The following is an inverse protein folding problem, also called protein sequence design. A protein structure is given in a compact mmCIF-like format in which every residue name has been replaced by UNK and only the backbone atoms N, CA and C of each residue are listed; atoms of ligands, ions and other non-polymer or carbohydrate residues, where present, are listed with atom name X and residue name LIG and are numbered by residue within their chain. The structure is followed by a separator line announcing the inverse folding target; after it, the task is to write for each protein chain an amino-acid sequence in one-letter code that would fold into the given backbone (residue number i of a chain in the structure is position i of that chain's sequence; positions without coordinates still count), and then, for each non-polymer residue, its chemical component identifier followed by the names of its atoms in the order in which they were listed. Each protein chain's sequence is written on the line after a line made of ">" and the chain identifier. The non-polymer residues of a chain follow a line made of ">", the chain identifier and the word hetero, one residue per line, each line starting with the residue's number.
data_IF_611774193658
#
_entry.id   IF_611774193658
#
_cell.length_a   1.000
_cell.length_b   1.000
_cell.length_c   1.000
_cell.angle_alpha   90.00
_cell.angle_beta   90.00
_cell.angle_gamma   90.00
#
_symmetry.space_group_name_H-M   'P 1'
#
loop_
_entity.id
_entity.type
_entity.pdbx_description
1 polymer ?
#
# COMPACT_ATOMS: atom_id res chain seq x y z
N UNK A 1 -25.47 7.94 -12.20
CA UNK A 1 -24.66 7.12 -10.47
C UNK A 1 -25.40 6.34 -10.68
N UNK A 2 -24.72 4.95 -10.39
CA UNK A 2 -25.34 3.91 -9.71
C UNK A 2 -24.94 3.67 -8.13
N UNK A 3 -26.55 3.06 -7.50
CA UNK A 3 -26.21 2.56 -5.98
C UNK A 3 -25.96 1.34 -6.11
N UNK A 4 -25.15 0.47 -5.37
CA UNK A 4 -25.15 -0.22 -4.65
C UNK A 4 -25.11 -0.04 -3.35
N UNK A 5 -26.37 -1.40 -3.26
CA UNK A 5 -26.35 -1.64 -1.08
C UNK A 5 -26.03 -3.12 -1.04
N UNK A 6 -24.93 -3.00 0.12
CA UNK A 6 -24.42 -3.68 0.62
C UNK A 6 -25.04 -4.63 2.15
N UNK A 7 -25.97 -4.84 2.32
CA UNK A 7 -26.81 -5.40 3.22
C UNK A 7 -26.22 -6.26 4.79
N UNK A 8 -24.99 -7.13 4.19
CA UNK A 8 -24.48 -7.95 4.82
C UNK A 8 -23.17 -7.26 5.72
N UNK A 9 -22.89 -5.77 5.32
CA UNK A 9 -22.14 -4.55 5.98
C UNK A 9 -22.66 -3.54 6.31
N UNK A 10 -23.82 -3.35 6.12
CA UNK A 10 -24.60 -2.42 6.38
C UNK A 10 -24.40 -1.14 5.61
N UNK A 11 -23.53 -1.26 4.41
CA UNK A 11 -23.24 -0.07 3.60
C UNK A 11 -23.71 -0.27 2.47
N UNK A 12 -23.69 1.37 1.79
CA UNK A 12 -23.73 1.61 0.62
C UNK A 12 -22.86 2.54 0.04
N UNK A 13 -22.62 2.00 -1.77
CA UNK A 13 -21.93 2.65 -2.77
C UNK A 13 -22.36 3.28 -3.66
N UNK A 14 -22.42 4.94 -4.04
CA UNK A 14 -22.57 5.42 -4.93
C UNK A 14 -21.11 5.49 -6.17
N UNK A 15 -21.48 5.20 -7.06
CA UNK A 15 -20.59 4.94 -8.23
C UNK A 15 -20.94 5.48 -9.62
N UNK A 16 -19.79 6.64 -9.84
CA UNK A 16 -19.96 7.29 -11.13
C UNK A 16 -19.16 7.15 -11.76
N UNK A 17 -18.57 7.46 -13.24
CA UNK A 17 -17.11 7.56 -13.85
C UNK A 17 -17.70 8.97 -14.65
N UNK A 18 -16.76 9.66 -14.73
CA UNK A 18 -17.09 11.56 -15.33
C UNK A 18 -16.80 11.22 -16.82
N UNK A 19 -17.15 12.10 -17.59
CA UNK A 19 -17.26 12.19 -18.71
C UNK A 19 -15.13 12.22 -19.21
N UNK A 20 -14.57 12.57 -18.38
CA UNK A 20 -13.23 12.62 -18.71
C UNK A 20 -12.25 11.42 -17.71
N UNK A 21 -13.19 10.54 -17.33
CA UNK A 21 -12.53 9.32 -17.18
C UNK A 21 -12.71 8.94 -15.78
N UNK A 22 -12.76 10.70 -14.44
CA UNK A 22 -12.53 10.42 -12.88
C UNK A 22 -13.22 9.31 -12.46
N UNK A 23 -13.10 8.35 -11.62
CA UNK A 23 -14.00 7.09 -11.02
C UNK A 23 -13.80 7.99 -9.88
N UNK A 24 -15.54 8.19 -9.31
CA UNK A 24 -15.97 8.71 -8.38
C UNK A 24 -16.62 7.70 -7.35
N UNK A 25 -16.46 7.67 -6.05
CA UNK A 25 -16.96 6.78 -5.17
C UNK A 25 -17.47 7.14 -4.20
N UNK A 26 -18.99 7.42 -3.82
CA UNK A 26 -19.20 7.69 -2.25
C UNK A 26 -20.10 6.84 -1.45
N UNK A 27 -19.60 6.96 -0.08
CA UNK A 27 -20.08 6.32 0.97
C UNK A 27 -20.98 7.27 1.86
N UNK A 28 -22.22 7.38 1.72
CA UNK A 28 -22.82 8.07 2.40
C UNK A 28 -22.82 7.37 3.89
N UNK A 29 -22.57 8.65 5.54
CA UNK A 29 -22.72 7.97 6.25
C UNK A 29 -23.40 8.68 7.35
N UNK A 30 -24.68 9.09 7.14
CA UNK A 30 -25.73 9.62 7.80
C UNK A 30 -25.27 10.12 9.17
N UNK A 31 -25.39 11.19 9.53
CA UNK A 31 -25.34 11.72 11.08
C UNK A 31 -23.63 11.98 11.46
N UNK A 32 -22.97 11.48 10.55
CA UNK A 32 -21.64 11.94 10.75
C UNK A 32 -21.01 13.36 10.70
N UNK A 33 -20.70 14.24 11.63
CA UNK A 33 -20.29 15.20 11.54
C UNK A 33 -18.81 15.30 10.79
N UNK A 34 -17.71 14.10 10.93
CA UNK A 34 -16.66 14.29 10.08
C UNK A 34 -17.61 13.81 8.65
N UNK A 35 -16.52 14.15 7.08
CA UNK A 35 -16.60 14.28 5.97
C UNK A 35 -15.25 14.32 5.60
N UNK A 36 -14.68 12.74 5.06
CA UNK A 36 -13.57 12.86 4.67
C UNK A 36 -13.30 12.41 2.85
N UNK A 37 -12.54 13.12 2.04
CA UNK A 37 -12.13 12.96 0.81
C UNK A 37 -11.01 12.29 0.16
N UNK A 38 -11.04 11.54 -0.42
CA UNK A 38 -9.59 10.91 -0.78
C UNK A 38 -9.35 11.13 -2.21
N UNK A 39 -8.59 11.06 -3.02
CA UNK A 39 -8.22 11.47 -3.86
C UNK A 39 -6.88 10.09 -4.28
N UNK A 40 -7.11 8.80 -5.28
CA UNK A 40 -6.03 8.52 -5.50
C UNK A 40 -5.52 8.30 -6.86
N UNK A 41 -4.35 8.41 -6.74
CA UNK A 41 -3.79 8.56 -8.36
C UNK A 41 -3.01 7.08 -8.63
N UNK A 42 -3.41 6.32 -9.65
CA UNK A 42 -2.74 5.32 -9.82
C UNK A 42 -1.36 5.45 -10.59
N UNK A 43 -0.43 5.79 -9.39
CA UNK A 43 1.19 6.40 -9.31
C UNK A 43 1.57 5.84 -8.37
N UNK A 44 2.85 5.23 -8.41
CA UNK A 44 3.59 4.78 -7.50
C UNK A 44 5.12 4.64 -7.69
N UNK A 45 5.63 4.29 -6.47
CA UNK A 45 7.38 4.30 -6.27
C UNK A 45 7.59 3.54 -7.65
N UNK A 46 7.25 2.80 -8.12
CA UNK A 46 7.73 1.90 -8.88
C UNK A 46 6.97 2.00 -10.45
N UNK A 47 6.63 3.24 -10.36
CA UNK A 47 5.97 3.40 -12.12
C UNK A 47 7.51 4.50 -12.55
N UNK A 48 8.34 4.05 -13.16
CA UNK A 48 10.00 4.56 -13.03
C UNK A 48 10.38 4.33 -14.37
N UNK A 49 8.99 3.72 -14.87
CA UNK A 49 9.59 3.49 -16.57
C UNK A 49 8.61 2.94 -17.12
N UNK A 50 8.02 4.00 -17.95
CA UNK A 50 6.41 4.19 -18.89
C UNK A 50 6.78 4.62 -20.70
N UNK A 51 5.61 4.58 -21.05
CA UNK A 51 4.95 4.66 -22.46
C UNK A 51 4.23 5.63 -22.78
N UNK A 52 4.32 6.93 -22.77
CA UNK A 52 3.03 8.10 -22.89
C UNK A 52 3.37 7.95 -24.55
N UNK A 53 2.03 8.20 -25.23
CA UNK A 53 2.11 8.79 -26.71
C UNK A 53 2.82 8.50 -27.60
N UNK A 54 3.12 6.62 -27.54
CA UNK A 54 4.45 6.09 -28.07
C UNK A 54 6.27 6.22 -27.65
N UNK A 55 5.70 7.11 -26.94
CA UNK A 55 7.45 7.51 -26.78
C UNK A 55 7.54 6.69 -25.03
N UNK A 56 9.07 6.06 -24.75
CA UNK A 56 8.96 5.66 -23.72
C UNK A 56 9.71 6.57 -22.89
N UNK A 57 9.93 6.69 -21.69
CA UNK A 57 10.60 7.40 -20.95
C UNK A 57 10.75 6.56 -19.56
N UNK A 58 12.14 7.12 -18.80
CA UNK A 58 12.75 5.93 -17.55
C UNK A 58 13.15 7.67 -16.73
N UNK A 59 12.38 7.27 -15.61
CA UNK A 59 12.71 8.56 -14.44
C UNK A 59 13.48 8.10 -13.22
N UNK A 60 14.10 9.23 -12.49
CA UNK A 60 14.72 8.61 -11.19
C UNK A 60 14.00 8.06 -10.11
N UNK A 61 14.65 7.49 -9.80
CA UNK A 61 13.46 6.85 -8.55
C UNK A 61 13.32 7.50 -7.59
N UNK A 62 12.33 7.28 -6.55
CA UNK A 62 11.56 8.69 -5.77
C UNK A 62 10.85 9.83 -6.08
N UNK A 63 10.74 9.59 -7.59
CA UNK A 63 10.06 10.98 -8.34
C UNK A 63 8.20 10.53 -7.97
N UNK A 64 8.05 9.78 -7.43
CA UNK A 64 6.30 9.68 -7.04
C UNK A 64 6.24 10.54 -5.79
N UNK A 65 7.23 9.88 -4.71
CA UNK A 65 7.37 10.78 -3.64
C UNK A 65 7.64 12.25 -3.63
N UNK A 66 8.38 12.81 -4.51
CA UNK A 66 9.03 13.86 -4.88
C UNK A 66 8.26 14.59 -5.39
N UNK A 67 7.31 14.18 -6.33
CA UNK A 67 5.75 14.75 -6.64
C UNK A 67 4.69 14.91 -5.38
N UNK A 68 4.74 14.09 -4.79
CA UNK A 68 3.64 14.07 -3.61
C UNK A 68 3.82 15.37 -2.79
N UNK A 69 5.43 15.62 -2.40
CA UNK A 69 5.63 17.16 -1.91
C UNK A 69 5.63 18.02 -2.42
N UNK A 70 5.57 17.69 -3.67
CA UNK A 70 5.28 19.40 -4.77
C UNK A 70 3.97 19.72 -4.93
N UNK A 71 2.97 18.83 -4.77
CA UNK A 71 1.37 19.12 -5.31
C UNK A 71 0.88 20.03 -4.48
N UNK A 72 1.58 20.43 -2.84
CA UNK A 72 0.95 21.46 -1.96
C UNK A 72 1.10 22.95 -2.49
N UNK A 73 2.18 22.58 -2.90
CA UNK A 73 2.73 24.11 -3.59
C UNK A 73 1.84 24.31 -4.83
N UNK A 74 0.59 25.46 -4.91
CA UNK A 74 -0.17 25.73 -5.99
C UNK A 74 0.64 27.30 -5.83
N UNK A 75 0.40 28.13 -7.55
CA UNK A 75 1.03 29.11 -7.61
C UNK A 75 0.53 30.69 -7.10
N UNK A 76 -0.73 30.61 -6.34
CA UNK A 76 -1.11 31.68 -5.13
C UNK A 76 -1.03 31.33 -3.83
N UNK A 77 -0.59 30.19 -3.20
CA UNK A 77 -1.00 29.98 -2.02
C UNK A 77 -0.20 28.43 -1.69
N UNK A 78 -0.40 28.23 -0.36
CA UNK A 78 0.11 26.93 0.10
C UNK A 78 -0.74 26.11 0.37
N UNK A 79 -1.34 24.93 0.37
CA UNK A 79 -2.42 24.30 -0.07
C UNK A 79 -2.61 24.05 1.91
N UNK A 80 -1.17 23.71 2.28
CA UNK A 80 -1.84 23.46 3.49
C UNK A 80 -2.05 24.06 4.82
N UNK A 81 -1.31 25.86 4.40
CA UNK A 81 -2.05 26.89 5.11
C UNK A 81 -3.68 26.44 4.96
N UNK A 82 -4.12 26.88 3.90
CA UNK A 82 -5.21 26.69 3.34
C UNK A 82 -6.10 25.73 3.38
N UNK A 83 -5.76 24.91 3.40
CA UNK A 83 -6.98 23.81 4.43
C UNK A 83 -7.13 24.31 5.73
N UNK A 84 -5.87 24.04 6.05
CA UNK A 84 -6.16 24.64 7.92
C UNK A 84 -6.70 25.58 7.92
N UNK A 85 -6.85 26.90 7.08
CA UNK A 85 -7.89 28.22 7.22
C UNK A 85 -9.18 27.72 7.06
N UNK A 86 -9.69 26.58 6.41
CA UNK A 86 -11.17 26.25 6.21
C UNK A 86 -11.49 24.90 7.00
N UNK A 87 -10.30 25.07 8.40
CA UNK A 87 -10.88 24.21 9.43
C UNK A 87 -10.59 22.33 9.27
N UNK A 88 -9.71 21.95 8.39
CA UNK A 88 -9.65 20.35 7.27
C UNK A 88 -8.08 20.41 8.05
N UNK A 89 -7.92 19.20 8.17
CA UNK A 89 -6.55 18.31 8.05
C UNK A 89 -6.51 17.81 6.72
N UNK A 90 -5.19 18.05 6.24
CA UNK A 90 -4.96 17.24 4.99
C UNK A 90 -3.39 16.44 5.32
N UNK A 91 -3.64 15.30 4.82
CA UNK A 91 -1.99 14.81 4.65
C UNK A 91 -2.58 13.76 2.83
N UNK A 92 -1.26 13.20 2.42
CA UNK A 92 -0.51 12.56 1.35
C UNK A 92 0.17 11.79 1.67
N UNK A 93 0.17 10.66 1.04
CA UNK A 93 1.33 9.72 0.96
C UNK A 93 1.80 8.98 -0.36
N UNK A 94 2.81 8.22 -0.68
CA UNK A 94 3.08 7.27 -2.23
C UNK A 94 3.19 6.46 -1.25
N UNK A 95 2.35 5.03 -1.72
CA UNK A 95 3.35 3.48 -1.98
C UNK A 95 3.84 3.02 -3.02
N UNK A 96 3.97 2.08 -3.49
CA UNK A 96 4.18 1.26 -4.73
C UNK A 96 3.90 1.49 -5.56
N UNK A 97 2.22 1.68 -5.56
CA UNK A 97 1.32 1.37 -6.91
C UNK A 97 0.48 2.61 -6.70
N UNK A 98 0.44 3.60 -5.77
CA UNK A 98 -0.25 4.50 -5.65
C UNK A 98 0.16 6.04 -4.99
N UNK A 99 -0.34 6.85 -5.21
CA UNK A 99 0.38 8.41 -4.09
C UNK A 99 -1.43 8.58 -4.27
N UNK A 100 -1.85 8.95 -2.91
CA UNK A 100 -2.85 9.45 -2.42
C UNK A 100 -3.12 11.31 -1.78
N UNK A 101 -3.97 11.99 -1.73
CA UNK A 101 -3.94 12.83 -1.26
C UNK A 101 -5.12 13.11 -0.08
N UNK A 102 -5.73 13.44 0.67
CA UNK A 102 -6.97 13.27 1.22
C UNK A 102 -7.09 14.42 2.52
N UNK A 103 -8.23 15.14 2.70
CA UNK A 103 -8.68 15.64 3.79
C UNK A 103 -9.59 15.26 4.59
N UNK A 104 -9.30 15.71 5.55
CA UNK A 104 -10.83 15.29 6.81
C UNK A 104 -11.23 16.91 7.03
N UNK A 105 -12.75 17.13 7.31
CA UNK A 105 -13.07 18.15 7.58
C UNK A 105 -14.64 17.90 8.40
N UNK A 106 -15.08 18.73 9.33
CA UNK A 106 -16.88 18.81 10.03
C UNK A 106 -17.25 19.59 8.79
N UNK A 107 -16.54 20.85 8.69
CA UNK A 107 -17.22 22.29 7.81
C UNK A 107 -16.54 22.57 6.52
N UNK A 108 -17.16 22.91 5.96
CA UNK A 108 -16.56 23.63 4.22
C UNK A 108 -15.95 22.82 3.71
N UNK A 109 -17.12 22.02 3.76
CA UNK A 109 -16.82 20.11 2.85
C UNK A 109 -16.43 20.91 1.21
N UNK A 110 -17.39 21.51 0.78
CA UNK A 110 -17.37 21.83 -0.76
C UNK A 110 -15.60 22.53 -0.74
N UNK A 111 -15.59 23.80 -0.54
CA UNK A 111 -14.83 24.53 -0.31
C UNK A 111 -13.13 23.69 -0.47
N UNK A 112 -13.09 22.84 0.69
CA UNK A 112 -11.64 21.89 1.10
C UNK A 112 -11.63 20.97 -0.31
N UNK A 113 -12.89 20.32 -0.92
CA UNK A 113 -12.86 19.33 -1.67
C UNK A 113 -12.31 20.10 -3.59
N UNK A 114 -12.78 21.24 -3.51
CA UNK A 114 -12.46 22.24 -4.68
C UNK A 114 -11.22 22.43 -4.49
N UNK A 115 -10.69 22.69 -3.09
CA UNK A 115 -9.12 22.82 -2.95
C UNK A 115 -8.22 21.52 -3.02
N UNK A 116 -8.56 20.23 -2.44
CA UNK A 116 -7.93 19.28 -3.05
C UNK A 116 -7.63 18.84 -4.62
N UNK A 117 -9.09 18.64 -5.23
CA UNK A 117 -9.19 18.40 -6.66
C UNK A 117 -8.31 19.31 -7.33
N UNK A 118 -7.83 20.85 -6.91
CA UNK A 118 -7.49 21.98 -7.88
C UNK A 118 -5.93 21.25 -7.51
N UNK A 119 -5.65 21.50 -5.72
CA UNK A 119 -3.87 20.96 -5.52
C UNK A 119 -2.92 20.03 -6.33
N UNK A 120 -4.48 18.80 -6.78
CA UNK A 120 -3.58 17.63 -7.47
C UNK A 120 -3.65 17.86 -9.18
N UNK A 121 -4.72 18.61 -9.46
CA UNK A 121 -4.99 18.93 -11.10
C UNK A 121 -4.07 19.66 -11.62
N UNK A 122 -3.35 21.02 -10.71
CA UNK A 122 -2.76 22.23 -11.33
C UNK A 122 -1.00 22.25 -10.64
N UNK A 123 -0.66 21.63 -11.47
CA UNK A 123 0.90 21.62 -11.44
C UNK A 123 1.71 23.08 -11.35
N UNK A 124 2.76 22.84 -10.49
CA UNK A 124 3.43 24.53 -10.28
C UNK A 124 4.86 23.75 -9.45
N UNK A 125 5.27 24.14 -10.26
CA UNK A 125 6.86 23.46 -10.32
C UNK A 125 8.27 24.27 -10.57
N UNK A 126 8.80 25.30 -9.53
CA UNK A 126 9.89 26.40 -10.40
C UNK A 126 11.23 25.36 -10.21
N UNK A 127 12.38 25.64 -10.52
CA UNK A 127 13.47 25.01 -9.90
C UNK A 127 13.44 25.31 -8.44
N UNK A 128 13.65 26.67 -8.13
CA UNK A 128 13.79 26.86 -6.54
C UNK A 128 13.01 25.96 -5.60
N UNK A 129 11.76 26.15 -6.12
CA UNK A 129 10.84 25.17 -5.12
C UNK A 129 11.28 23.57 -5.11
N UNK A 130 11.92 23.33 -6.42
CA UNK A 130 12.18 22.13 -6.93
C UNK A 130 13.55 21.51 -5.66
N UNK A 131 14.57 22.38 -5.89
CA UNK A 131 15.82 22.35 -5.11
C UNK A 131 15.46 22.28 -3.68
N UNK A 132 14.57 23.53 -3.09
CA UNK A 132 14.31 23.57 -1.60
C UNK A 132 13.54 22.35 -0.95
N UNK A 133 13.00 21.74 -1.73
CA UNK A 133 12.22 19.93 -1.16
C UNK A 133 13.09 19.23 -1.39
N UNK A 134 14.18 19.26 -2.68
CA UNK A 134 14.90 18.08 -2.36
C UNK A 134 15.82 18.31 -1.03
N UNK A 135 16.30 19.53 -0.17
CA UNK A 135 16.46 19.25 0.60
C UNK A 135 16.12 18.64 2.17
N UNK A 136 14.80 18.92 1.89
CA UNK A 136 13.32 18.19 2.87
C UNK A 136 13.76 16.63 3.10
N UNK A 137 13.69 16.11 1.72
CA UNK A 137 13.42 14.52 1.08
C UNK A 137 14.71 14.34 1.28
N UNK A 138 15.77 14.61 1.34
CA UNK A 138 17.25 14.39 1.38
C UNK A 138 17.24 13.89 2.89
N UNK A 139 16.66 14.75 4.04
CA UNK A 139 16.70 14.62 5.33
C UNK A 139 15.83 13.60 5.79
N UNK A 140 14.75 13.04 5.08
CA UNK A 140 13.40 12.20 5.56
C UNK A 140 14.34 11.22 5.02
N UNK A 141 14.73 10.72 3.83
CA UNK A 141 15.62 9.69 3.20
C UNK A 141 16.48 8.72 4.36
N UNK A 142 17.73 10.16 4.97
CA UNK A 142 18.07 10.06 6.16
C UNK A 142 17.82 9.17 7.23
N UNK A 143 16.92 10.15 7.48
CA UNK A 143 15.99 9.41 8.32
C UNK A 143 15.55 8.17 8.86
N UNK A 144 15.27 7.60 7.35
CA UNK A 144 14.91 5.84 6.91
C UNK A 144 16.07 5.07 7.06
N UNK A 145 17.33 5.78 6.28
CA UNK A 145 18.39 4.91 6.24
C UNK A 145 19.08 4.93 7.68
N UNK A 146 18.68 5.75 9.18
CA UNK A 146 18.90 5.44 10.38
C UNK A 146 17.70 4.26 10.83
N UNK A 147 16.66 4.12 10.45
CA UNK A 147 15.42 3.42 10.89
C UNK A 147 15.96 1.85 10.91
N UNK A 148 16.43 0.90 12.27
CA UNK A 148 16.60 -0.53 11.66
C UNK A 148 15.12 -1.39 10.87
N UNK A 149 13.98 -0.94 11.04
CA UNK A 149 13.10 -1.70 10.80
C UNK A 149 12.83 -1.16 9.21
N UNK A 150 13.09 -0.05 8.52
CA UNK A 150 13.05 0.47 7.44
C UNK A 150 13.98 -0.62 6.72
N UNK A 151 15.62 -0.30 7.03
CA UNK A 151 16.87 -1.09 6.12
C UNK A 151 16.07 -2.64 6.50
N UNK A 152 15.69 -3.24 7.61
CA UNK A 152 15.53 -4.72 7.24
C UNK A 152 14.54 -5.13 5.91
N UNK A 153 13.47 -4.29 6.35
CA UNK A 153 12.84 -4.52 4.87
C UNK A 153 13.05 -4.28 3.57
N UNK A 154 13.77 -3.01 3.45
CA UNK A 154 14.51 -2.53 2.47
C UNK A 154 15.22 -3.72 1.67
N UNK A 155 15.89 -3.73 2.35
CA UNK A 155 17.41 -5.24 2.37
C UNK A 155 16.84 -6.19 2.07
N UNK A 156 15.46 -6.58 2.74
CA UNK A 156 15.51 -7.96 2.15
C UNK A 156 14.01 -7.56 0.57
N UNK A 157 13.49 -6.69 0.54
CA UNK A 157 13.07 -6.58 -1.28
C UNK A 157 14.23 -6.58 -1.98
N UNK A 158 15.33 -5.64 -1.97
CA UNK A 158 16.28 -5.79 -2.95
C UNK A 158 17.13 -7.07 -2.83
N UNK A 159 17.28 -8.00 -1.53
CA UNK A 159 17.19 -9.45 -2.58
C UNK A 159 16.37 -10.39 -2.91
N UNK A 160 15.08 -10.08 -2.36
CA UNK A 160 13.70 -11.04 -3.29
C UNK A 160 13.32 -10.37 -4.80
N UNK A 161 13.74 -9.52 -5.05
CA UNK A 161 12.84 -8.60 -6.18
C UNK A 161 14.64 -7.99 -6.91
N UNK A 162 15.33 -8.68 -6.97
CA UNK A 162 16.57 -7.58 -8.15
C UNK A 162 16.60 -6.79 -9.02
N UNK A 163 15.46 -7.35 -10.08
CA UNK A 163 15.30 -6.67 -11.30
C UNK A 163 13.71 -5.85 -11.26
N UNK A 164 12.73 -6.07 -10.54
CA UNK A 164 11.83 -5.32 -10.22
C UNK A 164 11.89 -3.80 -9.41
N UNK A 165 11.18 -2.68 -9.83
CA UNK A 165 11.82 -1.52 -9.33
C UNK A 165 11.09 -1.59 -8.14
N UNK A 166 10.35 -2.36 -6.76
CA UNK A 166 10.03 -2.59 -5.63
C UNK A 166 11.08 -2.64 -4.93
N UNK A 167 12.75 -2.93 -5.49
CA UNK A 167 13.92 -3.30 -4.66
C UNK A 167 14.48 -1.97 -4.20
N UNK A 168 13.88 -0.96 -4.28
CA UNK A 168 14.05 0.34 -4.73
C UNK A 168 13.22 1.27 -3.19
N UNK A 169 13.86 1.84 -2.20
CA UNK A 169 12.79 2.47 -1.73
C UNK A 169 11.56 3.38 -2.19
N UNK A 170 10.87 3.81 -1.68
CA UNK A 170 9.37 4.41 -2.10
C UNK A 170 9.96 5.92 -2.39
N UNK A 171 11.24 6.48 -1.20
CA UNK A 171 11.37 7.63 -1.28
C UNK A 171 12.79 8.09 -2.66
N UNK A 172 13.20 6.97 -2.56
CA UNK A 172 14.69 6.96 -3.64
C UNK A 172 15.66 6.52 -3.40
N UNK A 173 16.50 7.32 -3.43
CA UNK A 173 17.71 7.41 -2.64
C UNK A 173 18.43 9.04 -2.57
N UNK A 174 19.00 9.56 -1.87
CA UNK A 174 19.86 10.64 -2.04
C UNK A 174 20.18 10.99 -3.53
N UNK A 175 21.23 9.91 -4.04
CA UNK A 175 21.94 10.18 -5.49
C UNK A 175 20.60 10.22 -6.57
N UNK A 176 19.30 9.38 -6.46
CA UNK A 176 18.37 9.48 -7.92
C UNK A 176 17.62 10.34 -7.57
N UNK A 177 17.31 11.00 -6.43
CA UNK A 177 16.68 12.65 -6.49
C UNK A 177 16.88 13.78 -6.44
N UNK A 178 18.74 13.86 -6.16
CA UNK A 178 19.70 14.84 -7.27
C UNK A 178 19.04 14.70 -8.70
N UNK A 179 19.13 13.99 -9.40
CA UNK A 179 18.51 14.22 -10.91
C UNK A 179 17.39 14.45 -11.31
N UNK A 180 16.36 14.98 -10.38
CA UNK A 180 14.98 15.13 -10.44
C UNK A 180 14.46 16.93 -10.58
N UNK A 181 14.52 16.94 -11.99
CA UNK A 181 13.74 18.20 -12.21
C UNK A 181 12.61 18.66 -12.85
N UNK A 182 12.36 19.87 -12.73
CA UNK A 182 10.94 20.63 -12.43
C UNK A 182 10.29 20.18 -14.06
N UNK A 183 11.06 19.84 -15.43
CA UNK A 183 10.88 18.90 -16.15
C UNK A 183 10.36 17.68 -16.29
N UNK A 184 10.99 16.95 -15.68
CA UNK A 184 10.34 15.77 -15.21
C UNK A 184 9.45 15.29 -14.08
N UNK A 185 9.10 16.19 -13.67
CA UNK A 185 7.95 16.64 -12.28
C UNK A 185 6.79 16.67 -13.24
N UNK A 186 6.90 17.83 -14.53
CA UNK A 186 5.84 18.03 -14.87
C UNK A 186 5.53 17.11 -15.92
N UNK A 187 6.26 16.00 -16.36
CA UNK A 187 5.96 15.28 -17.47
C UNK A 187 5.25 14.04 -17.04
N UNK A 188 5.63 13.69 -15.29
CA UNK A 188 5.35 12.61 -15.03
C UNK A 188 4.17 13.13 -13.87
N UNK A 189 3.67 14.22 -13.85
CA UNK A 189 2.06 15.03 -13.29
C UNK A 189 1.58 15.03 -15.01
N UNK A 190 1.59 14.82 -16.02
CA UNK A 190 0.90 15.16 -17.08
C UNK A 190 0.50 13.57 -17.56
N UNK A 191 1.74 12.47 -17.60
CA UNK A 191 1.24 11.38 -17.46
C UNK A 191 0.12 10.80 -17.03
N UNK A 192 0.67 11.10 -15.65
CA UNK A 192 -0.36 10.17 -14.71
C UNK A 192 -1.30 10.64 -13.63
N UNK A 193 -1.20 12.24 -13.57
CA UNK A 193 -2.27 12.78 -13.11
C UNK A 193 -3.35 13.20 -13.83
N UNK A 194 -3.97 12.81 -14.42
CA UNK A 194 -5.51 12.73 -15.91
C UNK A 194 -6.45 12.26 -14.66
N UNK A 195 -7.22 12.62 -15.05
CA UNK A 195 -8.70 12.34 -14.16
C UNK A 195 -9.13 10.76 -14.45
N UNK A 196 -9.02 9.81 -15.50
CA UNK A 196 -9.04 8.98 -15.84
C UNK A 196 -7.76 8.01 -15.49
N UNK A 197 -7.00 8.24 -14.52
CA UNK A 197 -6.36 7.57 -13.99
C UNK A 197 -5.98 8.20 -12.25
N UNK A 198 -7.39 8.26 -11.98
CA UNK A 198 -7.40 9.08 -10.59
C UNK A 198 -8.98 8.27 -10.01
N UNK A 199 -8.88 8.09 -9.21
CA UNK A 199 -10.20 7.62 -8.24
C UNK A 199 -10.53 8.55 -6.97
N UNK A 200 -11.45 9.19 -7.15
CA UNK A 200 -11.78 10.11 -5.84
C UNK A 200 -12.67 9.58 -5.09
N UNK A 201 -12.71 9.46 -3.82
CA UNK A 201 -13.68 8.09 -2.60
C UNK A 201 -13.73 9.56 -1.62
N UNK A 202 -14.98 9.48 -1.55
CA UNK A 202 -16.27 10.29 0.04
C UNK A 202 -16.46 9.29 0.86
N UNK A 203 -16.49 9.49 1.97
CA UNK A 203 -17.47 9.22 3.07
C UNK A 203 -17.39 10.15 3.95
N UNK A 204 -18.84 9.75 4.57
CA UNK A 204 -19.75 11.15 5.03
C UNK A 204 -21.39 11.11 5.10
N UNK A 205 -21.63 11.99 5.93
CA UNK A 205 -22.87 12.68 5.56
C UNK A 205 -22.28 14.27 4.68
N UNK A 206 -23.03 13.52 2.94
CA UNK A 206 -23.03 14.34 2.05
C UNK A 206 -24.08 13.96 1.13
N UNK A 207 -24.24 14.97 0.05
CA UNK A 207 -25.42 14.67 -1.13
C UNK A 207 -24.62 14.28 -1.81
N UNK A 208 -24.93 13.07 -2.73
CA UNK A 208 -23.78 12.63 -3.48
C UNK A 208 -23.71 13.21 -5.06
N UNK A 209 -25.02 13.88 -5.57
CA UNK A 209 -24.61 14.28 -6.85
C UNK A 209 -24.14 15.68 -6.37
N UNK A 210 -24.07 16.42 -5.02
CA UNK A 210 -23.01 17.63 -4.87
C UNK A 210 -22.01 17.33 -5.42
N UNK A 211 -20.90 16.17 -5.03
CA UNK A 211 -20.22 15.60 -4.89
C UNK A 211 -19.56 15.40 -7.00
N UNK A 212 -20.30 14.94 -7.38
CA UNK A 212 -20.20 15.13 -8.77
C UNK A 212 -20.18 15.94 -9.25
N UNK A 213 -21.09 17.30 -9.03
CA UNK A 213 -21.00 18.69 -9.68
C UNK A 213 -19.53 19.05 -9.19
N UNK A 214 -19.18 19.33 -8.11
CA UNK A 214 -18.26 19.65 -7.68
C UNK A 214 -16.78 18.75 -8.54
N UNK A 215 -16.54 17.67 -8.53
CA UNK A 215 -15.50 17.09 -9.38
C UNK A 215 -15.77 17.17 -10.53
N UNK A 216 -17.22 17.11 -11.24
CA UNK A 216 -16.64 17.87 -12.87
C UNK A 216 -16.71 19.03 -13.17
N UNK A 217 -16.84 19.98 -12.20
CA UNK A 217 -16.84 21.64 -11.93
C UNK A 217 -15.36 22.03 -12.03
N UNK A 218 -14.32 20.90 -11.11
CA UNK A 218 -12.85 21.29 -10.65
C UNK A 218 -11.92 20.19 -11.42
N UNK A 219 -12.23 19.75 -12.18
CA UNK A 219 -10.92 18.59 -12.55
C UNK A 219 -11.02 18.86 -14.12
N UNK A 220 -10.15 18.64 -15.12
CA UNK A 220 -9.70 18.74 -16.48
C UNK A 220 -10.42 18.24 -17.03
N UNK A 221 -11.84 18.62 -18.20
CA UNK A 221 -12.66 18.05 -18.58
C UNK A 221 -11.98 17.42 -20.26
N UNK A 222 -10.91 17.17 -20.77
CA UNK A 222 -9.79 15.82 -21.41
C UNK A 222 -10.08 14.59 -20.96
N UNK A 223 -9.98 13.18 -21.41
CA UNK A 223 -9.97 12.57 -20.89
C UNK A 223 -8.27 11.85 -21.85
N UNK A 224 -7.42 11.57 -20.99
CA UNK A 224 -6.28 11.42 -21.70
C UNK A 224 -5.85 9.63 -21.33
N UNK A 225 -5.73 8.61 -21.93
CA UNK A 225 -5.23 7.84 -22.05
C UNK A 225 -3.85 7.35 -20.54
N UNK A 226 -3.96 6.29 -19.54
CA UNK A 226 -3.16 6.13 -18.86
C UNK A 226 -2.04 5.44 -19.30
N UNK A 227 -0.58 5.67 -18.42
CA UNK A 227 0.29 5.12 -19.67
C UNK A 227 0.88 3.76 -19.58
N UNK A 228 1.22 3.06 -20.59
CA UNK A 228 1.77 1.75 -20.35
C UNK A 228 3.12 1.61 -19.53
N UNK A 229 2.87 1.07 -18.73
CA UNK A 229 3.74 0.50 -17.45
C UNK A 229 4.93 -0.83 -17.81
N UNK A 230 6.43 -0.61 -17.42
CA UNK A 230 6.92 -1.44 -17.28
C UNK A 230 7.71 -1.63 -16.50
N UNK A 231 7.38 -2.80 -15.70
CA UNK A 231 8.01 -2.91 -14.20
C UNK A 231 9.22 -4.17 -14.17
N UNK A 232 9.86 -4.33 -15.24
CA UNK A 232 10.88 -5.78 -15.24
C UNK A 232 10.22 -6.98 -15.15
N UNK A 233 10.94 -7.55 -14.17
CA UNK A 233 10.94 -9.01 -13.84
C UNK A 233 10.52 -9.14 -12.46
N UNK A 234 9.59 -9.93 -11.89
CA UNK A 234 9.28 -10.42 -10.52
C UNK A 234 9.74 -11.72 -10.13
N UNK A 235 10.07 -12.34 -11.43
CA UNK A 235 10.97 -13.65 -11.07
C UNK A 235 11.92 -13.28 -9.93
N UNK A 236 12.41 -14.13 -8.65
CA UNK A 236 13.44 -13.83 -8.10
C UNK A 236 14.26 -15.03 -7.90
N UNK A 237 15.59 -14.86 -7.27
CA UNK A 237 16.37 -15.65 -6.76
C UNK A 237 15.72 -17.08 -6.87
N UNK A 238 15.91 -18.39 -7.67
CA UNK A 238 15.75 -19.90 -7.50
C UNK A 238 16.35 -20.22 -6.46
N UNK A 239 16.75 -19.75 -5.12
CA UNK A 239 17.23 -20.11 -4.11
C UNK A 239 17.10 -19.38 -2.35
N UNK A 240 17.69 -19.41 -1.42
CA UNK A 240 17.20 -18.45 -0.20
C UNK A 240 18.55 -17.45 -0.48
N UNK A 241 17.89 -15.91 -0.61
CA UNK A 241 18.82 -15.11 0.02
C UNK A 241 19.20 -14.68 1.26
N UNK A 242 19.99 -13.97 1.32
CA UNK A 242 20.32 -13.23 2.74
C UNK A 242 20.51 -11.72 2.35
N UNK A 243 20.43 -11.01 3.32
CA UNK A 243 21.18 -9.55 3.68
C UNK A 243 21.42 -9.53 5.11
N UNK A 244 22.31 -8.75 5.21
CA UNK A 244 23.30 -8.77 7.19
C UNK A 244 23.51 -7.43 6.90
N UNK A 245 23.42 -6.89 7.95
CA UNK A 245 23.80 -5.23 8.61
C UNK A 245 23.98 -4.99 10.11
N UNK A 246 24.88 -3.79 10.26
CA UNK A 246 25.12 -3.73 11.60
C UNK A 246 24.62 -2.22 11.79
N UNK A 247 23.35 -1.92 12.71
CA UNK A 247 22.74 -0.61 13.40
C UNK A 247 23.07 -0.21 14.99
N UNK A 248 22.79 0.59 15.27
CA UNK A 248 22.60 1.25 16.79
C UNK A 248 21.29 0.34 17.38
N UNK A 249 21.24 -1.08 17.20
CA UNK A 249 20.10 -2.06 17.99
C UNK A 249 20.44 -2.65 19.34
N UNK A 250 20.14 -3.00 19.94
CA UNK A 250 19.65 -3.48 21.66
C UNK A 250 20.25 -5.30 21.57
N UNK A 251 19.41 -5.67 20.26
CA UNK A 251 19.13 -7.05 19.43
C UNK A 251 18.92 -6.80 18.58
N UNK A 252 19.10 -8.40 17.57
CA UNK A 252 18.78 -8.51 16.18
C UNK A 252 17.64 -8.39 16.19
N UNK A 253 17.07 -7.41 14.77
CA UNK A 253 15.82 -7.36 13.53
C UNK A 253 16.33 -8.42 12.74
N UNK A 254 15.15 -8.94 13.20
CA UNK A 254 14.74 -10.04 11.57
C UNK A 254 13.62 -9.39 10.56
N UNK A 255 13.80 -9.57 9.36
CA UNK A 255 12.52 -9.72 8.66
C UNK A 255 12.77 -10.88 7.40
N UNK A 256 11.81 -11.99 7.20
CA UNK A 256 11.77 -12.60 6.37
C UNK A 256 10.95 -12.75 5.60
N UNK A 257 11.17 -13.32 4.26
CA UNK A 257 9.45 -13.45 3.31
C UNK A 257 9.94 -14.58 2.56
N UNK A 258 8.67 -15.09 2.29
CA UNK A 258 8.38 -16.42 1.21
C UNK A 258 7.91 -15.63 -0.22
N UNK A 259 8.16 -15.19 -0.86
CA UNK A 259 7.68 -15.71 -2.39
C UNK A 259 6.41 -16.42 -2.91
N UNK A 260 5.42 -15.71 -3.24
CA UNK A 260 3.95 -16.42 -3.63
C UNK A 260 3.77 -16.15 -4.43
N UNK A 261 3.02 -17.17 -5.51
CA UNK A 261 2.58 -17.06 -7.07
C UNK A 261 1.52 -15.97 -7.70
N UNK A 262 2.06 -14.53 -8.13
CA UNK A 262 0.66 -13.64 -7.98
C UNK A 262 -0.48 -14.57 -8.51
N UNK A 263 -1.51 -13.91 -8.47
CA UNK A 263 -3.02 -14.26 -9.46
C UNK A 263 -3.31 -12.82 -10.04
N UNK A 264 -3.65 -13.01 -11.12
CA UNK A 264 -4.22 -12.08 -12.22
C UNK A 264 -5.35 -11.23 -11.74
N UNK A 265 -5.40 -10.07 -12.10
CA UNK A 265 -5.98 -9.01 -11.55
C UNK A 265 -8.04 -9.96 -11.88
N UNK A 266 -8.38 -9.42 -10.57
CA UNK A 266 -9.97 -9.42 -10.49
C UNK A 266 -10.59 -10.44 -9.20
N UNK A 267 -11.53 -11.25 -9.09
CA UNK A 267 -11.90 -11.78 -8.25
C UNK A 267 -11.37 -12.92 -7.19
N UNK A 268 -10.13 -13.81 -8.09
CA UNK A 268 -9.22 -14.53 -7.92
C UNK A 268 -8.46 -14.06 -6.85
N UNK A 269 -7.63 -12.71 -7.25
CA UNK A 269 -7.03 -12.06 -6.74
C UNK A 269 -7.33 -11.50 -5.12
N UNK A 270 -8.27 -11.07 -4.97
CA UNK A 270 -9.16 -10.87 -3.56
C UNK A 270 -8.77 -12.14 -3.03
N UNK A 271 -9.74 -13.15 -3.53
CA UNK A 271 -9.57 -14.52 -2.71
C UNK A 271 -7.99 -15.30 -2.60
N UNK A 272 -7.10 -14.82 -3.37
CA UNK A 272 -5.31 -15.25 -2.79
C UNK A 272 -5.21 -14.21 -1.43
N UNK A 273 -5.81 -12.79 -1.27
CA UNK A 273 -4.91 -12.21 -0.75
C UNK A 273 -5.84 -12.66 0.81
N UNK A 274 -6.96 -13.28 0.79
CA UNK A 274 -7.54 -13.53 1.75
C UNK A 274 -6.78 -15.12 2.39
N UNK A 275 -6.52 -15.86 1.72
CA UNK A 275 -5.71 -16.90 1.70
C UNK A 275 -4.74 -16.64 2.26
N UNK A 276 -3.73 -15.80 1.73
CA UNK A 276 -2.66 -15.47 2.01
C UNK A 276 -2.33 -15.01 4.04
N UNK A 277 -3.18 -14.03 4.15
CA UNK A 277 -3.60 -13.19 5.49
C UNK A 277 -3.91 -14.26 5.98
N UNK A 278 -4.75 -15.50 6.44
CA UNK A 278 -5.24 -16.56 7.01
C UNK A 278 -4.03 -17.74 7.18
N UNK A 279 -3.27 -17.06 5.94
CA UNK A 279 -1.72 -18.44 6.15
C UNK A 279 -0.65 -17.95 6.98
N UNK A 280 -0.62 -16.85 6.58
CA UNK A 280 0.18 -15.97 8.03
C UNK A 280 -0.36 -15.84 9.09
N UNK A 281 -1.14 -15.97 9.70
CA UNK A 281 -1.87 -16.06 11.20
C UNK A 281 -1.59 -17.70 11.67
N UNK A 282 -2.25 -18.60 10.19
CA UNK A 282 -1.99 -19.87 11.11
C UNK A 282 -0.22 -20.38 11.00
N UNK A 283 0.49 -19.85 10.34
CA UNK A 283 1.80 -19.86 9.86
C UNK A 283 2.62 -19.68 11.65
N UNK A 284 2.41 -18.33 11.78
CA UNK A 284 3.04 -17.25 12.53
C UNK A 284 2.32 -15.91 13.52
N UNK A 285 1.16 -16.24 13.37
CA UNK A 285 0.36 -15.25 14.18
C UNK A 285 0.31 -15.36 15.40
N UNK A 286 -0.36 -14.14 16.52
CA UNK A 286 0.00 -14.58 17.98
C UNK A 286 -1.05 -15.90 18.53
N UNK A 287 -1.89 -16.30 18.42
CA UNK A 287 -2.22 -17.30 18.44
C UNK A 287 -1.77 -19.01 17.62
N UNK A 288 -0.98 -18.64 16.72
CA UNK A 288 -0.40 -20.17 16.38
C UNK A 288 0.08 -20.70 18.03
N UNK A 289 0.50 -22.04 17.55
CA UNK A 289 1.61 -22.91 18.54
C UNK A 289 3.20 -22.33 17.84
N UNK A 290 3.46 -21.68 16.88
CA UNK A 290 5.01 -21.58 16.31
C UNK A 290 5.33 -20.44 17.69
N UNK A 291 4.48 -19.69 17.53
CA UNK A 291 3.99 -18.02 18.11
C UNK A 291 4.36 -18.76 19.86
N UNK A 292 3.42 -19.08 20.25
CA UNK A 292 3.45 -19.48 21.81
C UNK A 292 4.64 -20.51 22.02
N UNK A 293 5.01 -21.21 21.22
CA UNK A 293 6.47 -21.96 21.68
C UNK A 293 7.81 -20.87 21.68
N UNK A 294 8.06 -20.07 20.53
CA UNK A 294 9.06 -19.68 20.60
C UNK A 294 8.82 -18.17 21.89
N UNK A 295 7.89 -17.90 21.90
CA UNK A 295 7.72 -16.76 22.99
C UNK A 295 7.76 -17.12 23.98
N UNK A 296 7.65 -18.82 24.32
CA UNK A 296 8.44 -19.18 25.66
C UNK A 296 9.31 -19.63 25.99
N UNK A 297 10.12 -19.99 24.76
CA UNK A 297 11.58 -19.81 24.51
C UNK A 297 12.55 -19.07 24.95
N UNK A 298 11.76 -17.93 24.63
CA UNK A 298 12.32 -16.00 24.73
C UNK A 298 13.25 -16.07 23.69
N UNK A 299 12.76 -16.86 22.59
CA UNK A 299 13.03 -16.45 21.28
C UNK A 299 12.74 -15.65 20.49
N UNK A 300 11.45 -15.11 20.55
CA UNK A 300 11.13 -13.47 20.39
C UNK A 300 9.73 -13.04 21.57
N UNK A 301 9.81 -11.76 20.81
CA UNK A 301 8.83 -10.62 21.59
C UNK A 301 7.37 -10.49 21.76
N UNK A 302 6.70 -9.68 22.05
CA UNK A 302 5.44 -9.23 21.11
C UNK A 302 5.90 -8.44 19.60
N UNK A 303 6.31 -7.90 19.10
CA UNK A 303 6.58 -7.25 18.41
C UNK A 303 7.01 -8.48 16.73
N UNK A 304 6.61 -9.80 17.20
CA UNK A 304 6.78 -10.98 16.05
C UNK A 304 5.33 -10.66 15.20
N UNK A 305 5.45 -10.80 14.38
CA UNK A 305 4.06 -10.78 13.38
C UNK A 305 4.57 -11.18 12.09
N UNK A 306 3.44 -11.58 11.30
CA UNK A 306 3.44 -12.19 10.04
C UNK A 306 2.36 -11.58 9.42
N UNK A 307 2.56 -11.31 7.92
CA UNK A 307 1.20 -10.78 7.31
C UNK A 307 2.11 -11.24 5.35
N UNK A 308 0.47 -10.78 4.62
CA UNK A 308 0.79 -11.08 3.50
C UNK A 308 0.86 -9.93 2.72
N UNK A 309 1.18 -9.86 1.12
CA UNK A 309 1.59 -8.78 0.61
C UNK A 309 1.67 -8.76 -0.30
N UNK A 310 0.40 -7.87 -1.28
CA UNK A 310 0.30 -7.97 -2.98
C UNK A 310 0.74 -6.42 -3.56
N UNK A 311 1.98 -6.13 -4.25
CA UNK A 311 2.12 -5.18 -4.82
C UNK A 311 2.24 -5.63 -6.53
N UNK A 312 0.89 -5.42 -7.27
CA UNK A 312 0.99 -5.82 -8.88
C UNK A 312 1.38 -7.59 -9.01
N UNK A 313 2.20 -7.65 -9.52
CA UNK A 313 2.95 -9.10 -9.55
C UNK A 313 3.86 -9.52 -8.64
N UNK A 314 3.79 -8.89 -7.17
CA UNK A 314 4.76 -9.45 -6.46
C UNK A 314 4.03 -9.72 -5.59
N UNK A 315 4.06 -11.18 -4.84
CA UNK A 315 3.13 -11.25 -3.46
C UNK A 315 3.90 -12.31 -3.01
N UNK A 316 4.46 -11.96 -1.10
CA UNK A 316 4.81 -12.22 -0.27
C UNK A 316 4.45 -12.45 0.56
N UNK A 317 4.39 -13.53 1.61
CA UNK A 317 4.47 -14.03 3.20
C UNK A 317 5.74 -13.20 3.87
N UNK A 318 5.16 -12.24 4.39
CA UNK A 318 6.31 -11.56 5.44
C UNK A 318 6.37 -12.30 7.42
N UNK A 319 7.57 -12.20 7.28
CA UNK A 319 7.44 -12.65 9.14
C UNK A 319 8.71 -11.69 9.88
N UNK A 320 7.89 -10.50 10.51
CA UNK A 320 8.95 -9.23 11.39
C UNK A 320 8.83 -10.04 12.92
N UNK A 321 10.24 -9.27 13.29
CA UNK A 321 10.29 -9.48 14.70
C UNK A 321 11.37 -9.41 15.17
N UNK A 322 11.94 -9.07 16.77
CA UNK A 322 13.45 -8.88 17.05
C UNK A 322 13.47 -10.40 17.65
N UNK A 323 14.82 -10.94 18.22
CA UNK A 323 15.21 -12.58 18.21
C UNK A 323 16.95 -12.34 18.45
N UNK A 324 17.30 -12.85 19.58
CA UNK A 324 18.44 -12.92 19.85
C UNK A 324 19.03 -14.34 19.33
N UNK A 325 18.30 -15.39 18.88
CA UNK A 325 18.72 -16.08 17.75
C UNK A 325 17.77 -16.00 16.58
N UNK A 326 18.00 -14.89 15.53
CA UNK A 326 17.37 -15.12 13.83
C UNK A 326 17.16 -16.33 13.03
N UNK A 327 18.69 -17.41 13.36
CA UNK A 327 18.36 -18.28 12.41
C UNK A 327 17.63 -19.38 13.25
N UNK A 328 18.04 -19.67 14.42
CA UNK A 328 16.32 -20.30 14.91
C UNK A 328 15.21 -20.20 14.58
N UNK A 329 14.78 -19.20 14.99
CA UNK A 329 13.13 -18.76 14.29
C UNK A 329 12.99 -18.65 12.96
N UNK A 330 14.00 -18.36 12.11
CA UNK A 330 14.12 -18.78 10.74
C UNK A 330 13.77 -20.52 10.25
N UNK A 331 14.30 -21.10 11.01
CA UNK A 331 14.26 -22.56 10.71
C UNK A 331 13.29 -23.22 11.33
N UNK A 332 12.86 -22.80 12.54
CA UNK A 332 11.12 -22.75 13.23
C UNK A 332 9.90 -22.44 12.48
N UNK A 333 10.42 -21.36 11.87
CA UNK A 333 9.04 -21.21 10.67
C UNK A 333 9.23 -22.11 9.48
N UNK A 334 10.04 -22.32 8.40
CA UNK A 334 10.29 -23.77 7.78
C UNK A 334 9.73 -24.95 8.06
N UNK A 335 10.36 -25.24 9.43
CA UNK A 335 9.76 -26.69 10.36
C UNK A 335 8.13 -26.62 10.35
N UNK A 336 7.38 -25.44 11.01
CA UNK A 336 6.24 -25.38 11.32
C UNK A 336 5.44 -25.25 9.68
N UNK A 337 5.83 -24.88 8.82
CA UNK A 337 5.44 -24.73 7.53
C UNK A 337 5.15 -26.46 7.07
N UNK A 338 6.13 -27.07 7.00
CA UNK A 338 6.12 -28.26 6.79
C UNK A 338 5.22 -29.16 7.50
N UNK A 339 5.34 -28.76 9.23
CA UNK A 339 4.59 -29.72 9.55
C UNK A 339 3.22 -29.38 9.71
N UNK A 340 2.87 -28.43 8.66
CA UNK A 340 1.35 -27.95 8.78
C UNK A 340 0.79 -28.58 7.42
N UNK A 341 1.85 -28.94 6.67
CA UNK A 341 1.48 -29.48 5.14
C UNK A 341 1.41 -30.84 5.26
N UNK A 342 1.91 -31.61 6.01
CA UNK A 342 1.17 -32.76 6.05
C UNK A 342 0.82 -33.19 6.97
N UNK A 343 0.78 -32.33 8.09
CA UNK A 343 -0.58 -33.26 9.08
C UNK A 343 -1.28 -31.69 9.55
N UNK A 344 -1.18 -30.69 8.57
CA UNK A 344 -2.87 -29.88 8.54
C UNK A 344 -3.05 -29.18 10.02
N UNK A 345 -3.86 -28.51 10.28
CA UNK A 345 -4.52 -28.13 11.76
C UNK A 345 -5.80 -28.05 11.71
N UNK A 346 -5.73 -27.36 12.97
CA UNK A 346 -7.56 -27.84 13.51
C UNK A 346 -8.62 -27.27 12.84
N UNK A 347 -9.92 -28.15 12.11
CA UNK A 347 -10.60 -26.86 11.73
C UNK A 347 -11.69 -26.20 12.55
N UNK A 348 -11.25 -26.19 14.18
CA UNK A 348 -12.56 -25.75 14.85
C UNK A 348 -10.83 -24.28 15.32
N UNK A 349 -10.19 -24.41 15.01
CA UNK A 349 -8.93 -22.98 14.96
C UNK A 349 -9.04 -22.14 13.75
N UNK A 350 -8.81 -23.31 12.41
CA UNK A 350 -9.23 -22.30 10.92
C UNK A 350 -10.37 -21.20 11.16
N UNK A 351 -11.32 -21.99 11.62
CA UNK A 351 -12.90 -21.34 11.79
C UNK A 351 -12.86 -20.18 12.20
N UNK A 352 -12.35 -20.03 13.98
CA UNK A 352 -11.68 -18.56 14.69
C UNK A 352 -11.28 -17.95 14.07
N UNK A 353 -10.05 -18.01 13.29
CA UNK A 353 -8.95 -17.37 12.56
C UNK A 353 -9.68 -16.63 11.22
N UNK A 354 -10.27 -17.36 10.59
CA UNK A 354 -11.36 -16.86 9.82
C UNK A 354 -12.55 -15.75 10.03
N UNK A 355 -13.30 -16.19 10.92
CA UNK A 355 -14.33 -15.17 11.73
C UNK A 355 -13.40 -13.56 12.04
N UNK A 356 -12.26 -14.46 13.09
CA UNK A 356 -11.16 -12.98 13.18
C UNK A 356 -10.89 -12.28 12.70
N UNK A 357 -10.29 -12.57 11.38
CA UNK A 357 -10.36 -12.04 10.18
C UNK A 357 -11.26 -11.21 9.40
N UNK A 358 -12.42 -11.53 9.33
CA UNK A 358 -13.52 -11.27 8.81
C UNK A 358 -13.95 -9.92 9.52
N UNK A 359 -14.06 -10.05 11.04
CA UNK A 359 -14.61 -9.11 12.22
C UNK A 359 -13.59 -7.75 12.14
N UNK A 360 -12.02 -8.41 11.96
CA UNK A 360 -11.05 -7.14 11.55
C UNK A 360 -11.70 -6.27 10.21
N UNK A 361 -11.79 -7.27 8.94
CA UNK A 361 -12.04 -6.06 7.89
C UNK A 361 -13.67 -5.43 8.08
N UNK A 362 -14.37 -6.17 8.63
CA UNK A 362 -15.87 -5.13 9.69
C UNK A 362 -15.28 -4.31 10.52
N UNK A 363 -14.68 -3.96 11.22
CA UNK A 363 -14.51 -2.94 11.69
C UNK A 363 -13.57 -2.09 11.24
N UNK A 364 -12.73 -2.21 10.04
CA UNK A 364 -12.13 -1.20 9.03
C UNK A 364 -13.15 -0.14 8.58
N UNK A 365 -13.88 -0.67 8.58
CA UNK A 365 -15.55 0.26 8.17
C UNK A 365 -15.92 1.22 9.15
N UNK A 366 -15.42 1.23 10.22
CA UNK A 366 -15.68 2.27 11.11
C UNK A 366 -14.98 3.32 11.12
N UNK A 367 -13.35 3.22 9.68
CA UNK A 367 -12.47 4.13 9.84
C UNK A 367 -12.84 5.02 8.42
N UNK A 368 -13.16 5.87 8.28
CA UNK A 368 -13.70 6.78 6.67
C UNK A 368 -12.03 6.72 5.95
N UNK A 369 -10.97 6.70 6.60
CA UNK A 369 -9.72 6.67 5.77
C UNK A 369 -9.26 5.38 5.23
N UNK A 370 -9.89 4.64 6.07
CA UNK A 370 -9.77 2.88 5.84
C UNK A 370 -10.29 2.15 4.73
N UNK A 371 -11.74 2.76 5.19
CA UNK A 371 -13.08 2.72 3.89
C UNK A 371 -12.37 3.30 2.52
N UNK A 372 -11.85 4.55 2.48
CA UNK A 372 -11.50 5.60 1.06
C UNK A 372 -10.21 4.88 0.64
N UNK A 373 -9.29 4.20 1.83
CA UNK A 373 -7.90 3.68 1.00
C UNK A 373 -8.02 2.02 0.82
N UNK A 374 -9.22 1.50 1.01
CA UNK A 374 -9.13 0.25 0.65
C UNK A 374 -10.42 -0.13 -0.98
N UNK A 375 -11.21 1.03 -0.44
CA UNK A 375 -12.08 1.10 -2.29
C UNK A 375 -10.59 1.68 -3.23
N UNK A 376 -9.97 2.49 -3.34
CA UNK A 376 -9.31 2.99 -4.10
C UNK A 376 -8.42 1.74 -4.65
N UNK A 377 -7.60 1.06 -3.59
CA UNK A 377 -6.83 0.48 -3.59
C UNK A 377 -7.52 -0.93 -4.96
N UNK A 378 -8.20 -1.43 -3.33
CA UNK A 378 -9.04 -2.52 -4.49
C UNK A 378 -9.56 -2.54 -6.28
N UNK A 379 -10.14 -1.09 -6.56
CA UNK A 379 -10.23 -0.09 -7.75
C UNK A 379 -9.55 -0.42 -8.56
N UNK A 380 -8.48 -0.08 -8.33
CA UNK A 380 -6.88 0.20 -8.73
C UNK A 380 -6.65 -1.79 -10.10
N UNK A 381 -7.22 -2.63 -8.70
CA UNK A 381 -6.92 -3.68 -9.14
C UNK A 381 -8.31 -4.56 -9.82
N UNK A 382 -9.15 -3.45 -10.41
CA UNK A 382 -10.39 -3.79 -11.33
C UNK A 382 -11.37 -5.11 -10.23
N UNK A 383 -11.19 -4.53 -8.82
CA UNK A 383 -12.20 -5.29 -7.50
C UNK A 383 -13.24 -3.92 -6.91
N UNK A 384 -13.91 -4.47 -6.24
CA UNK A 384 -15.01 -4.24 -5.40
C UNK A 384 -14.65 -4.38 -3.84
N UNK A 385 -13.90 -3.68 -3.00
CA UNK A 385 -13.72 -3.85 -1.76
C UNK A 385 -15.22 -4.16 -1.09
N UNK A 386 -16.38 -3.83 -1.38
CA UNK A 386 -17.05 -4.38 -0.63
C UNK A 386 -18.03 -5.49 -0.55
N UNK A 387 -17.70 -6.50 -1.98
CA UNK A 387 -17.53 -7.73 -2.19
C UNK A 387 -16.49 -8.67 -0.75
N UNK A 388 -16.03 -8.48 -0.11
CA UNK A 388 -15.15 -9.49 0.23
C UNK A 388 -15.74 -10.25 1.60
N UNK A 389 -17.00 -9.64 2.05
CA UNK A 389 -17.55 -10.85 3.07
C UNK A 389 -18.18 -12.10 2.31
N UNK A 390 -18.30 -12.10 0.77
CA UNK A 390 -18.74 -12.78 -0.05
C UNK A 390 -17.59 -14.14 -0.04
N UNK A 391 -16.19 -13.35 -0.09
CA UNK A 391 -14.90 -13.76 -0.47
C UNK A 391 -14.31 -14.42 0.43
N UNK A 392 -15.29 -14.76 2.40
CA UNK A 392 -14.57 -15.41 3.12
C UNK A 392 -15.49 -16.57 3.24
N UNK A 393 -16.49 -16.91 2.47
CA UNK A 393 -17.67 -17.43 2.78
C UNK A 393 -17.01 -19.09 2.29
N UNK A 394 -16.42 -19.50 1.49
CA UNK A 394 -16.13 -20.58 0.54
C UNK A 394 -14.73 -20.47 0.41
N UNK A 395 -13.45 -20.39 1.76
CA UNK A 395 -12.40 -20.41 2.09
C UNK A 395 -12.48 -21.86 2.78
N UNK A 396 -11.48 -22.69 2.05
CA UNK A 396 -11.62 -24.02 3.13
C UNK A 396 -10.15 -24.46 3.89
N UNK A 397 -9.66 -24.71 4.66
CA UNK A 397 -8.53 -24.94 5.42
C UNK A 397 -7.65 -25.98 4.42
N UNK A 398 -8.00 -26.44 3.32
CA UNK A 398 -6.96 -27.14 2.60
C UNK A 398 -6.49 -26.14 1.39
N UNK A 399 -6.88 -25.11 1.03
CA UNK A 399 -6.30 -24.13 0.29
C UNK A 399 -5.13 -23.09 0.89
N UNK A 400 -5.46 -23.27 2.65
CA UNK A 400 -4.63 -22.31 3.20
C UNK A 400 -3.95 -23.46 3.44
N UNK A 401 -3.85 -24.48 3.35
CA UNK A 401 -2.70 -26.01 3.61
C UNK A 401 -1.64 -25.96 2.29
N UNK A 402 -2.80 -25.74 1.09
CA UNK A 402 -1.65 -25.72 -0.18
C UNK A 402 -1.57 -24.62 -0.58
N UNK A 403 -1.49 -23.31 -0.07
CA UNK A 403 -0.96 -22.04 -0.45
C UNK A 403 0.53 -22.01 0.60
N UNK A 404 0.62 -22.41 1.98
CA UNK A 404 1.62 -22.62 2.95
C UNK A 404 2.63 -24.03 2.11
N UNK A 405 2.01 -24.71 1.72
CA UNK A 405 2.99 -26.01 1.16
C UNK A 405 3.58 -25.96 -0.14
N UNK A 406 2.98 -24.56 -1.06
CA UNK A 406 3.90 -24.31 -1.87
C UNK A 406 4.27 -23.07 -2.07
N UNK A 407 4.34 -22.03 -1.05
CA UNK A 407 4.85 -20.77 -1.13
C UNK A 407 6.38 -20.53 0.10
N UNK A 408 5.39 -21.28 1.52
CA UNK A 408 6.41 -21.15 2.33
C UNK A 408 7.55 -22.57 2.46
N UNK A 409 8.55 -22.18 1.64
CA UNK A 409 9.53 -23.32 0.83
C UNK A 409 11.60 -22.51 1.02
N UNK A 410 12.61 -23.10 1.54
CA UNK A 410 13.53 -22.50 1.51
C UNK A 410 13.86 -21.98 0.27
N UNK A 411 13.95 -22.23 -1.01
CA UNK A 411 14.27 -21.72 -2.06
C UNK A 411 13.28 -20.38 -2.66
N UNK A 412 12.35 -20.14 -1.68
CA UNK A 412 11.48 -19.25 -1.98
C UNK A 412 11.40 -17.86 -1.16
N UNK A 413 12.48 -18.36 -0.03
CA UNK A 413 13.14 -17.13 1.17
C UNK A 413 14.03 -15.96 0.92
N UNK A 414 13.99 -15.03 1.41
CA UNK A 414 14.80 -14.11 1.73
C UNK A 414 14.65 -13.83 3.19
N UNK A 415 15.77 -13.80 3.60
CA UNK A 415 16.25 -13.19 5.27
C UNK A 415 16.84 -12.14 5.42
N UNK A 416 16.27 -10.64 5.94
CA UNK A 416 17.28 -9.85 6.20
C UNK A 416 17.10 -9.35 7.87
N UNK A 417 18.96 -9.28 8.01
CA UNK A 417 19.22 -9.03 9.46
C UNK A 417 19.63 -7.86 9.75
N UNK A 418 19.09 -6.95 10.77
CA UNK A 418 19.87 -5.83 11.62
C UNK A 418 20.74 -6.71 12.57
N UNK A 419 21.81 -6.53 12.59
CA UNK A 419 22.95 -7.01 13.55
C UNK A 419 22.80 -5.85 15.09
N UNK A 420 23.29 -5.71 15.98
CA UNK A 420 24.16 -4.94 16.68
C UNK A 420 25.22 -4.28 16.86
N UNK A 421 25.82 -3.11 16.85
CA UNK A 421 27.06 -3.07 16.74
C UNK A 421 28.17 -3.81 17.86
N UNK A 422 28.83 -4.22 17.32
CA UNK A 422 30.15 -4.64 18.28
C UNK A 422 30.43 -3.83 19.13
N UNK A 423 30.42 -3.77 20.87
CA UNK A 423 31.42 -2.52 21.23
C UNK A 423 32.90 -2.62 20.95
#
# INVERSE_FOLDING_TARGET
>A
MKRTDYPNIAESLYEETLPNGLRVRIVPKKDFALKLAFLAVDFGSIDTDFTQDGVRKQVPEGIAHYLEHKMFDLPDMDANARFAELGASVNAFTSYTMTAYHFSCTDSFRENLELLLRMVTVPYFTEESVEKERGIIEQEILMYEDSPDSRVYEDLFSILFPHHPARVPISGSVESISHIDADMLYACHRAFYTPSNMILCVVGDVEPQEVLDIAQGSTPSEALPAPLRHYGSSEGPGQAVRSQRTMEVSMPTLCMAFRCDAVEKGPASMRRELIGELASEILAGESSPLFSRLYSQGLIDPSFCAGYESIKDLCLLSIYGDSDDPQAVYEAVLEEAQRISREGFSEEWFRRLLHSSLGRRMRDLDSFSSICYRICAYELDDLSYFTFPEAYTDIQPEEVRQFLAQSVCRERSGLSLVHPKED
#
